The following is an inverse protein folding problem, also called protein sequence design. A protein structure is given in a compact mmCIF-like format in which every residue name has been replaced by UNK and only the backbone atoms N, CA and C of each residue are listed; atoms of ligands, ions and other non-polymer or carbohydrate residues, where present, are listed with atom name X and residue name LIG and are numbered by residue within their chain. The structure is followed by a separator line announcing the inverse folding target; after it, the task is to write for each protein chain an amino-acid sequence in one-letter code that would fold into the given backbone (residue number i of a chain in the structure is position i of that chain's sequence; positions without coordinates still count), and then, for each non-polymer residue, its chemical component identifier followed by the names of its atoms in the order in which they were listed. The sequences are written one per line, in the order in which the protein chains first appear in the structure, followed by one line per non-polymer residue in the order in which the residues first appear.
data_IF_606950557903
#
_entry.id   IF_606950557903
#
_cell.length_a   1.000
_cell.length_b   1.000
_cell.length_c   1.000
_cell.angle_alpha   90.00
_cell.angle_beta   90.00
_cell.angle_gamma   90.00
#
_symmetry.space_group_name_H-M   'P 1'
#
loop_
_entity.id
_entity.type
_entity.pdbx_description
1 polymer ?
#
# COMPACT_ATOMS: atom_id res chain seq x y z
N UNK A 1 -3.94 43.68 -7.35
CA UNK A 1 -3.46 42.72 -5.83
C UNK A 1 -3.01 41.70 -6.13
N UNK A 2 -2.49 40.46 -5.99
CA UNK A 2 -2.64 39.14 -5.98
C UNK A 2 -3.79 39.23 -4.74
N UNK A 3 -4.89 37.71 -5.37
CA UNK A 3 -5.70 37.70 -4.01
C UNK A 3 -5.02 36.93 -3.10
N UNK A 4 -5.36 37.62 -2.25
CA UNK A 4 -4.94 36.38 -0.47
C UNK A 4 -5.47 34.80 -0.73
N UNK A 5 -4.46 34.61 -0.86
CA UNK A 5 -4.68 32.88 -0.97
C UNK A 5 -5.64 32.66 0.61
N UNK A 6 -6.44 32.10 1.02
CA UNK A 6 -6.87 31.93 2.08
C UNK A 6 -6.63 30.42 2.64
N UNK A 7 -6.01 30.60 3.23
CA UNK A 7 -5.35 29.20 4.09
C UNK A 7 -6.17 28.41 4.67
N UNK A 8 -7.68 29.06 5.32
CA UNK A 8 -8.41 28.48 6.06
C UNK A 8 -8.88 27.68 5.17
N UNK A 9 -9.00 27.60 3.78
CA UNK A 9 -9.63 26.67 2.78
C UNK A 9 -8.43 25.15 2.79
N UNK A 10 -7.27 25.62 2.90
CA UNK A 10 -6.00 24.28 3.18
C UNK A 10 -6.07 24.01 4.26
N UNK A 11 -6.06 24.52 5.89
CA UNK A 11 -6.59 24.01 6.85
C UNK A 11 -7.36 23.19 7.45
N UNK A 12 -8.53 23.48 6.56
CA UNK A 12 -9.95 22.37 7.16
C UNK A 12 -9.87 21.07 5.72
N UNK A 13 -9.33 21.60 5.09
CA UNK A 13 -9.52 19.90 4.40
C UNK A 13 -8.78 18.98 4.85
N UNK A 14 -8.99 17.89 4.58
CA UNK A 14 -8.33 16.41 5.19
C UNK A 14 -7.15 16.24 4.57
N UNK A 15 -6.24 15.34 5.59
CA UNK A 15 -5.22 14.99 4.68
C UNK A 15 -5.37 13.36 3.84
N UNK A 16 -6.94 13.79 2.51
CA UNK A 16 -6.88 12.99 1.57
C UNK A 16 -6.21 11.64 1.45
N UNK A 17 -4.79 11.73 1.22
CA UNK A 17 -4.48 10.37 1.21
C UNK A 17 -3.29 9.92 2.63
N UNK A 18 -3.50 10.46 3.59
CA UNK A 18 -3.29 9.65 4.96
C UNK A 18 -4.64 8.68 5.35
N UNK A 19 -6.06 9.52 4.93
CA UNK A 19 -7.18 9.02 4.77
C UNK A 19 -7.06 8.01 4.41
N UNK A 20 -7.13 7.93 3.10
CA UNK A 20 -7.07 6.85 2.09
C UNK A 20 -6.37 5.80 2.38
N UNK A 21 -5.09 5.80 2.89
CA UNK A 21 -4.06 5.04 3.64
C UNK A 21 -4.83 4.04 4.76
N UNK A 22 -5.31 4.95 5.37
CA UNK A 22 -5.52 4.57 7.17
C UNK A 22 -7.12 3.41 6.41
N UNK A 23 -7.70 4.05 5.85
CA UNK A 23 -9.35 3.23 5.48
C UNK A 23 -8.65 2.63 4.52
N UNK A 24 -7.78 2.36 3.81
CA UNK A 24 -7.26 1.04 3.12
C UNK A 24 -7.04 -0.13 4.09
N UNK A 25 -6.52 -0.09 5.15
CA UNK A 25 -6.27 -0.73 6.55
C UNK A 25 -7.55 -1.79 6.79
N UNK A 26 -7.32 -3.22 6.69
CA UNK A 26 -8.12 -4.21 6.78
C UNK A 26 -8.27 -3.82 8.37
N UNK A 27 -9.14 -4.98 9.13
CA UNK A 27 -8.89 -5.36 10.57
C UNK A 27 -7.95 -6.64 10.88
N UNK A 28 -6.47 -6.82 11.56
CA UNK A 28 -6.59 -7.91 12.29
C UNK A 28 -5.99 -7.84 13.91
N UNK A 29 -6.98 -9.29 14.29
CA UNK A 29 -7.08 -9.11 15.94
C UNK A 29 -4.99 -9.76 16.29
N UNK A 30 -4.99 -9.44 17.45
CA UNK A 30 -4.12 -9.77 17.84
C UNK A 30 -3.88 -9.76 19.95
N UNK A 31 -3.10 -10.44 20.20
CA UNK A 31 -2.89 -10.48 21.52
C UNK A 31 -1.38 -9.28 22.05
N UNK A 32 -0.76 -9.50 21.55
CA UNK A 32 0.23 -8.72 21.57
C UNK A 32 1.02 -8.09 20.29
N UNK A 33 1.54 -6.71 20.29
CA UNK A 33 1.81 -6.12 19.11
C UNK A 33 3.03 -6.72 18.30
N UNK A 34 3.54 -7.82 18.82
CA UNK A 34 4.72 -8.67 18.12
C UNK A 34 4.03 -9.95 17.08
N UNK A 35 2.41 -9.73 17.26
CA UNK A 35 2.00 -11.02 16.86
C UNK A 35 1.66 -10.93 15.15
N UNK A 36 1.48 -9.05 15.38
CA UNK A 36 1.10 -9.23 13.64
C UNK A 36 2.55 -8.73 13.13
N UNK A 37 3.11 -8.87 12.33
CA UNK A 37 3.99 -9.23 11.58
C UNK A 37 4.47 -7.49 11.00
N UNK A 38 5.62 -6.77 10.75
CA UNK A 38 5.50 -5.39 9.65
C UNK A 38 4.66 -5.23 8.60
N UNK A 39 4.52 -6.66 7.61
CA UNK A 39 4.04 -5.99 6.51
C UNK A 39 2.14 -6.16 6.71
N UNK A 40 2.24 -6.77 7.99
CA UNK A 40 0.58 -6.67 8.17
C UNK A 40 0.22 -5.79 9.13
N UNK A 41 1.18 -5.15 10.04
CA UNK A 41 0.75 -3.95 10.79
C UNK A 41 0.48 -2.58 9.50
N UNK A 42 1.27 -2.39 8.39
CA UNK A 42 1.22 -1.93 7.39
C UNK A 42 -0.19 -2.29 6.60
N UNK A 43 -0.97 -3.39 6.58
CA UNK A 43 -1.91 -3.36 5.87
C UNK A 43 -3.25 -4.17 6.67
N UNK A 44 -3.20 -4.32 8.01
CA UNK A 44 -4.36 -4.43 8.71
C UNK A 44 -3.94 -3.40 10.09
N UNK A 45 -5.11 -3.07 11.13
CA UNK A 45 -5.29 -2.60 11.81
C UNK A 45 -5.46 -3.05 12.73
N UNK A 46 -4.56 -3.36 13.77
CA UNK A 46 -4.53 -4.31 14.89
C UNK A 46 -4.18 -3.12 16.38
N UNK A 47 -4.18 -3.29 17.57
CA UNK A 47 -4.54 -2.91 18.58
C UNK A 47 -4.15 -4.29 19.73
N UNK A 48 -2.96 -4.38 20.12
CA UNK A 48 -2.73 -5.53 21.04
C UNK A 48 -3.74 -5.77 22.46
N UNK A 49 -3.76 -7.13 22.52
CA UNK A 49 -5.33 -6.90 23.79
C UNK A 49 -6.72 -6.66 23.28
N UNK A 50 -6.85 -6.35 22.34
CA UNK A 50 -8.50 -5.70 21.97
C UNK A 50 -8.56 -7.42 20.67
N UNK A 51 -8.95 -7.79 21.61
CA UNK A 51 -9.32 -9.56 20.94
C UNK A 51 -10.82 -9.35 20.47
N UNK A 52 -11.44 -8.13 20.97
CA UNK A 52 -12.78 -8.37 20.69
C UNK A 52 -12.98 -7.12 19.19
N UNK A 53 -13.73 -7.85 18.69
CA UNK A 53 -13.93 -6.92 17.01
C UNK A 53 -15.16 -5.37 17.26
N UNK A 54 -15.21 -5.39 18.48
CA UNK A 54 -16.22 -4.15 18.76
C UNK A 54 -15.56 -3.26 19.16
N UNK A 55 -14.29 -3.44 20.17
CA UNK A 55 -13.05 -2.82 20.70
C UNK A 55 -12.24 -1.60 19.83
N UNK A 56 -11.93 -3.12 18.33
CA UNK A 56 -11.11 -2.94 17.32
C UNK A 56 -11.99 -1.76 16.45
N UNK A 57 -12.71 -2.19 16.26
CA UNK A 57 -13.99 -1.38 15.50
C UNK A 57 -13.99 0.24 16.25
N UNK A 58 -14.61 0.20 17.41
CA UNK A 58 -14.61 1.54 18.00
C UNK A 58 -13.02 2.32 18.07
N UNK A 59 -11.71 2.08 17.79
CA UNK A 59 -10.80 1.96 18.21
C UNK A 59 -10.62 3.06 16.75
N UNK A 60 -10.93 2.42 15.62
CA UNK A 60 -10.50 2.60 14.52
C UNK A 60 -11.14 3.34 13.36
N UNK A 61 -12.48 3.30 14.06
CA UNK A 61 -13.70 4.89 13.70
C UNK A 61 -13.40 6.04 14.08
N UNK A 62 -13.17 6.08 15.65
CA UNK A 62 -12.01 7.10 16.01
C UNK A 62 -10.61 7.77 15.22
N UNK A 63 -9.80 6.80 14.85
CA UNK A 63 -8.61 7.08 14.66
C UNK A 63 -9.04 7.55 13.36
N UNK A 64 -10.01 6.78 12.05
CA UNK A 64 -10.57 7.69 10.82
C UNK A 64 -10.98 8.96 11.64
N UNK A 65 -11.80 9.22 12.59
CA UNK A 65 -12.17 10.69 12.72
C UNK A 65 -11.20 12.16 13.09
N UNK A 66 -10.39 11.08 13.52
CA UNK A 66 -9.18 11.89 14.42
C UNK A 66 -8.20 12.29 12.50
N UNK A 67 -8.26 11.31 11.62
CA UNK A 67 -7.52 12.03 10.43
C UNK A 67 -8.22 12.58 10.04
N UNK A 68 -9.65 12.56 9.32
CA UNK A 68 -10.93 13.14 8.32
C UNK A 68 -11.46 14.34 9.10
N UNK A 69 -11.27 14.92 9.81
CA UNK A 69 -11.85 15.35 11.07
C UNK A 69 -10.98 16.20 11.94
N UNK A 70 -9.57 15.95 11.87
CA UNK A 70 -8.81 16.54 12.78
C UNK A 70 -8.73 16.42 13.91
N UNK A 71 -9.55 15.94 14.69
CA UNK A 71 -9.32 15.72 16.09
C UNK A 71 -8.29 15.70 17.12
N UNK A 72 -8.09 16.39 18.10
CA UNK A 72 -6.79 16.60 19.29
C UNK A 72 -6.95 15.21 19.93
N UNK A 73 -5.98 14.98 20.23
CA UNK A 73 -5.53 13.79 21.11
C UNK A 73 -6.48 14.04 22.50
N UNK A 74 -6.64 15.02 22.71
CA UNK A 74 -7.89 15.01 24.13
C UNK A 74 -9.14 14.82 23.56
N UNK A 75 -9.49 15.31 22.90
CA UNK A 75 -11.07 14.98 21.76
C UNK A 75 -10.89 13.73 21.50
N UNK A 76 -10.00 12.59 21.11
CA UNK A 76 -10.19 10.98 20.64
C UNK A 76 -10.26 10.27 21.67
N UNK A 77 -9.20 10.83 22.87
CA UNK A 77 -9.48 10.14 24.10
C UNK A 77 -10.96 10.21 24.89
N UNK A 78 -11.51 11.87 24.70
CA UNK A 78 -12.75 12.37 25.63
C UNK A 78 -14.21 11.03 25.19
N UNK A 79 -13.78 11.45 23.58
CA UNK A 79 -15.32 10.20 22.35
C UNK A 79 -15.01 9.27 22.68
N UNK A 80 -13.56 8.10 22.88
CA UNK A 80 -13.82 7.07 22.90
C UNK A 80 -13.77 6.02 24.15
N UNK A 81 -13.26 6.98 25.58
CA UNK A 81 -13.32 6.13 26.43
C UNK A 81 -14.53 5.72 27.05
N UNK A 82 -15.61 6.34 26.64
CA UNK A 82 -16.75 6.43 27.04
C UNK A 82 -17.54 5.11 26.41
N UNK A 83 -16.99 4.62 25.27
CA UNK A 83 -17.08 3.79 24.45
C UNK A 83 -16.69 2.11 25.01
N UNK A 84 -15.50 2.41 25.04
CA UNK A 84 -14.25 1.73 25.70
C UNK A 84 -14.88 0.82 27.43
N UNK A 85 -15.27 2.11 27.52
CA UNK A 85 -15.99 1.54 29.32
C UNK A 85 -17.01 0.91 29.32
N UNK A 86 -18.03 0.78 28.37
CA UNK A 86 -19.08 0.38 27.78
C UNK A 86 -18.69 -1.07 27.31
N UNK A 87 -18.11 -1.37 26.69
CA UNK A 87 -17.43 -2.29 25.85
C UNK A 87 -16.62 -3.35 26.92
N UNK A 88 -16.24 -2.51 28.58
CA UNK A 88 -15.30 -3.43 29.18
C UNK A 88 -13.90 -3.36 29.12
N UNK A 89 -13.21 -2.91 28.20
CA UNK A 89 -12.45 -2.65 27.93
C UNK A 89 -11.19 -1.28 28.73
N UNK A 90 -11.37 -1.14 29.63
CA UNK A 90 -10.96 -0.04 30.72
C UNK A 90 -10.24 -0.64 31.81
N UNK A 91 -9.29 -0.10 32.17
CA UNK A 91 -8.69 -0.12 33.20
C UNK A 91 -7.73 -1.51 33.28
N UNK A 92 -7.48 -1.80 34.65
CA UNK A 92 -6.72 -2.78 34.76
C UNK A 92 -7.90 -4.37 35.28
N UNK A 93 -7.64 -5.30 34.19
CA UNK A 93 -8.32 -6.62 34.38
C UNK A 93 -7.32 -7.84 34.45
N UNK A 94 -7.78 -8.77 34.82
CA UNK A 94 -7.45 -10.18 35.07
C UNK A 94 -7.13 -11.02 33.93
N UNK A 95 -6.88 -11.48 33.05
CA UNK A 95 -6.76 -12.01 31.99
C UNK A 95 -5.66 -13.07 31.91
N UNK A 96 -5.88 -14.50 32.24
CA UNK A 96 -5.42 -15.64 32.07
C UNK A 96 -4.71 -15.44 33.32
N UNK A 97 -4.94 -15.56 35.18
CA UNK A 97 -3.81 -15.07 35.86
C UNK A 97 -3.19 -13.84 35.99
N UNK A 98 -3.63 -13.17 35.29
CA UNK A 98 -2.27 -11.81 34.89
C UNK A 98 -3.03 -10.50 35.04
N UNK A 99 -2.34 -10.11 36.01
CA UNK A 99 -2.76 -8.40 36.07
C UNK A 99 -2.65 -7.37 34.66
N UNK A 100 -3.43 -7.23 33.72
CA UNK A 100 -3.09 -6.50 32.21
C UNK A 100 -3.90 -5.47 32.17
N UNK A 101 -3.33 -4.34 32.07
CA UNK A 101 -3.59 -2.98 31.44
C UNK A 101 -4.49 -3.18 30.13
N UNK A 102 -5.96 -2.74 29.95
CA UNK A 102 -6.05 -2.64 29.09
C UNK A 102 -6.33 -1.04 28.39
N UNK A 103 -7.61 -0.46 28.59
CA UNK A 103 -7.78 0.96 28.22
C UNK A 103 -6.96 1.81 29.57
N UNK A 104 -6.43 3.04 28.88
CA UNK A 104 -5.94 4.00 29.59
C UNK A 104 -5.35 5.14 28.78
N UNK A 105 -5.80 6.82 29.61
CA UNK A 105 -5.39 7.32 28.60
C UNK A 105 -3.96 7.42 28.12
N UNK A 106 -3.22 7.10 29.08
CA UNK A 106 -1.57 6.72 28.18
C UNK A 106 -1.69 5.67 26.88
N UNK A 107 -2.47 5.04 26.89
CA UNK A 107 -2.25 4.16 25.97
C UNK A 107 -3.02 4.65 24.76
N UNK A 108 -4.30 5.36 25.16
CA UNK A 108 -5.32 6.17 24.14
C UNK A 108 -4.44 6.93 22.93
N UNK A 109 -3.75 7.63 24.11
CA UNK A 109 -2.50 8.59 23.16
C UNK A 109 -1.11 7.96 22.54
N UNK A 110 -0.61 6.45 22.81
CA UNK A 110 -0.10 6.37 22.10
C UNK A 110 -0.51 5.73 20.90
N UNK A 111 -1.55 5.20 20.90
CA UNK A 111 -2.45 4.48 19.88
C UNK A 111 -2.78 5.92 18.63
N UNK A 112 -3.38 7.03 19.03
CA UNK A 112 -3.83 8.23 18.40
C UNK A 112 -2.68 8.66 17.73
N UNK A 113 -1.26 9.03 17.93
CA UNK A 113 0.01 9.23 18.12
C UNK A 113 0.80 8.29 16.64
N UNK A 114 0.56 7.15 17.15
CA UNK A 114 1.39 6.28 16.54
C UNK A 114 0.67 6.19 14.62
N UNK A 115 -1.10 5.95 14.94
CA UNK A 115 -1.51 5.65 14.01
C UNK A 115 -1.60 7.07 12.81
N UNK A 116 -1.99 8.03 13.76
CA UNK A 116 -2.02 9.25 13.14
C UNK A 116 -0.49 9.28 11.81
N UNK A 117 0.61 9.61 12.99
CA UNK A 117 1.64 9.75 12.18
C UNK A 117 2.19 8.45 11.01
N UNK A 118 1.95 7.29 11.63
CA UNK A 118 2.25 6.09 10.36
C UNK A 118 1.16 6.81 9.18
N UNK A 119 0.35 7.34 9.31
CA UNK A 119 -0.69 7.34 8.15
C UNK A 119 -0.59 8.71 7.68
N UNK A 120 -0.24 9.98 8.13
CA UNK A 120 0.63 11.22 7.38
C UNK A 120 1.76 10.39 6.74
N UNK A 121 2.83 9.90 7.08
CA UNK A 121 4.07 9.50 6.61
C UNK A 121 3.62 8.75 5.53
N UNK A 122 2.45 7.78 5.46
CA UNK A 122 2.45 7.03 4.11
C UNK A 122 1.58 8.08 3.23
N UNK A 123 1.01 8.97 3.47
CA UNK A 123 0.23 9.63 2.37
C UNK A 123 1.33 10.65 1.74
N UNK A 124 2.43 11.57 2.78
CA UNK A 124 3.39 11.93 2.46
C UNK A 124 4.61 11.38 1.34
N UNK A 125 4.84 9.97 1.74
CA UNK A 125 4.96 9.47 1.07
C UNK A 125 4.58 8.97 -0.53
N UNK A 126 3.46 9.02 -0.61
CA UNK A 126 2.56 8.84 -2.39
C UNK A 126 3.13 10.20 -2.63
N UNK A 127 2.25 11.47 -1.92
CA UNK A 127 3.12 12.65 -2.70
C UNK A 127 4.11 12.67 -3.21
N UNK A 128 5.37 12.70 -2.03
CA UNK A 128 6.57 12.96 -2.58
C UNK A 128 7.09 11.96 -3.98
N UNK A 129 6.55 10.56 -4.02
CA UNK A 129 6.74 9.91 -5.20
C UNK A 129 6.08 10.21 -6.66
N UNK A 130 4.83 10.95 -6.47
CA UNK A 130 3.98 11.80 -7.53
C UNK A 130 4.97 13.22 -8.35
N UNK A 131 5.70 13.41 -7.75
CA UNK A 131 7.16 14.55 -7.27
C UNK A 131 8.38 13.76 -7.85
N UNK A 132 8.81 13.08 -7.96
CA UNK A 132 10.13 12.46 -8.41
C UNK A 132 10.54 13.20 -9.36
N UNK A 133 10.50 13.28 -10.62
CA UNK A 133 11.17 13.97 -11.63
C UNK A 133 11.30 15.69 -10.88
N UNK A 134 10.58 16.09 -10.39
CA UNK A 134 11.01 17.52 -10.36
C UNK A 134 11.82 17.67 -8.94
N UNK A 135 11.52 16.57 -7.55
CA UNK A 135 11.85 17.18 -7.06
C UNK A 135 12.63 15.07 -6.19
N UNK A 136 13.58 14.45 -6.61
CA UNK A 136 14.18 13.53 -6.70
C UNK A 136 14.88 13.48 -5.59
N UNK A 137 15.18 14.39 -4.82
CA UNK A 137 16.16 14.26 -3.19
C UNK A 137 15.51 14.35 -2.10
N UNK A 138 15.48 13.21 -1.79
CA UNK A 138 14.30 13.24 -0.30
C UNK A 138 15.65 13.63 1.03
N UNK A 139 15.13 14.38 1.83
CA UNK A 139 15.65 14.84 3.44
C UNK A 139 14.95 14.49 4.38
N UNK A 140 15.76 13.61 5.47
CA UNK A 140 15.60 13.03 6.64
C UNK A 140 15.35 14.50 7.68
N UNK A 141 13.81 14.32 8.50
CA UNK A 141 14.03 15.99 9.32
C UNK A 141 13.37 15.36 10.24
N UNK A 142 14.73 15.14 11.38
CA UNK A 142 14.14 14.87 12.91
C UNK A 142 13.82 16.03 13.51
N UNK A 143 12.71 16.13 14.68
CA UNK A 143 12.61 17.11 15.56
C UNK A 143 13.73 17.20 16.32
N UNK A 144 14.37 18.89 15.70
CA UNK A 144 15.47 19.02 17.22
C UNK A 144 14.63 19.70 18.00
N UNK A 145 14.48 18.30 19.37
CA UNK A 145 14.03 18.67 20.62
C UNK A 145 14.81 17.42 21.02
N UNK A 146 15.23 18.00 22.72
CA UNK A 146 15.91 17.00 23.51
C UNK A 146 14.89 15.52 23.86
N UNK A 147 14.00 15.49 23.19
CA UNK A 147 13.18 14.39 23.13
C UNK A 147 12.95 13.12 21.59
N UNK A 148 13.81 13.58 20.70
CA UNK A 148 14.07 13.23 19.91
C UNK A 148 15.18 12.20 20.04
N UNK A 149 15.10 10.55 19.69
CA UNK A 149 16.28 9.83 20.02
C UNK A 149 17.95 10.15 19.52
N UNK A 150 18.46 9.91 20.20
CA UNK A 150 19.98 10.25 19.44
C UNK A 150 20.23 9.58 18.18
N UNK A 151 20.01 8.49 18.41
CA UNK A 151 20.00 7.78 16.84
C UNK A 151 19.45 8.02 15.66
N UNK A 152 17.88 8.75 16.00
CA UNK A 152 17.08 9.39 14.80
C UNK A 152 17.90 10.58 14.56
N UNK A 153 18.03 11.25 15.37
CA UNK A 153 18.95 12.79 15.15
C UNK A 153 20.06 12.92 14.44
N UNK A 154 20.64 11.51 14.81
CA UNK A 154 21.92 11.14 13.65
C UNK A 154 21.47 11.36 12.36
N UNK A 155 20.48 11.25 11.67
CA UNK A 155 19.87 11.25 10.32
C UNK A 155 19.55 12.65 9.82
N UNK A 156 19.31 13.69 10.74
CA UNK A 156 19.37 15.37 10.64
C UNK A 156 19.54 15.72 9.39
N UNK A 157 18.70 15.93 8.51
CA UNK A 157 19.71 17.12 7.44
C UNK A 157 20.31 15.93 5.79
N UNK A 158 20.39 14.57 6.73
CA UNK A 158 21.34 13.75 5.61
C UNK A 158 19.97 13.70 4.25
N UNK A 159 20.56 13.85 3.05
CA UNK A 159 19.93 13.68 1.81
C UNK A 159 20.32 12.67 1.23
N UNK A 160 19.12 11.88 0.63
CA UNK A 160 19.91 10.43 -0.18
C UNK A 160 18.56 10.70 -1.65
N UNK A 161 18.59 10.10 -2.66
CA UNK A 161 17.88 10.28 -3.72
C UNK A 161 16.85 9.62 -3.27
N UNK A 162 16.03 9.49 -3.66
CA UNK A 162 14.24 9.27 -3.24
C UNK A 162 14.45 7.68 -3.53
N UNK A 163 14.80 7.07 -4.54
CA UNK A 163 14.87 5.33 -4.57
C UNK A 163 16.19 5.07 -4.06
N UNK A 164 17.10 5.57 -3.22
CA UNK A 164 18.10 4.99 -2.74
C UNK A 164 17.45 4.04 -1.48
N UNK A 165 18.09 2.84 -1.21
CA UNK A 165 17.55 1.70 -0.67
C UNK A 165 17.28 1.85 1.10
N UNK A 166 18.37 2.93 1.39
CA UNK A 166 18.19 3.42 2.48
C UNK A 166 16.96 3.86 2.95
N UNK A 167 15.87 4.17 2.43
CA UNK A 167 14.62 4.78 2.33
C UNK A 167 13.97 3.62 2.83
N UNK A 168 13.88 2.37 2.44
CA UNK A 168 13.28 0.92 2.82
C UNK A 168 13.44 0.88 4.33
N UNK A 169 14.33 1.55 4.86
CA UNK A 169 14.88 1.12 6.55
C UNK A 169 14.28 2.32 7.47
N UNK A 170 14.78 3.69 6.67
CA UNK A 170 14.69 4.61 8.01
C UNK A 170 13.68 5.67 7.64
N UNK A 171 12.97 5.33 6.47
CA UNK A 171 11.93 6.35 5.88
C UNK A 171 10.45 6.28 7.63
N UNK A 172 10.27 7.33 7.96
CA UNK A 172 9.55 7.13 9.35
C UNK A 172 8.22 6.97 9.17
N UNK A 173 7.35 6.65 10.44
CA UNK A 173 7.73 5.85 11.70
C UNK A 173 8.98 4.83 11.69
N UNK A 174 10.05 5.44 12.66
CA UNK A 174 11.65 4.66 12.38
C UNK A 174 11.10 4.24 14.03
N UNK A 175 9.95 4.43 15.10
CA UNK A 175 9.97 3.41 16.43
C UNK A 175 8.55 4.06 16.25
N UNK A 176 8.14 3.59 17.96
CA UNK A 176 6.89 4.14 18.77
C UNK A 176 7.53 5.45 18.89
N UNK A 177 6.38 6.16 19.01
CA UNK A 177 6.69 7.85 19.18
C UNK A 177 7.15 8.63 18.63
N UNK A 178 7.81 8.14 17.42
CA UNK A 178 8.58 8.77 16.77
C UNK A 178 7.74 10.30 15.24
N UNK A 179 8.75 11.42 15.62
CA UNK A 179 8.29 12.28 15.34
C UNK A 179 8.89 12.59 14.01
N UNK A 180 9.30 12.01 13.34
CA UNK A 180 10.67 12.64 12.27
C UNK A 180 9.91 12.43 11.18
N UNK A 181 10.34 13.10 10.28
CA UNK A 181 9.38 13.44 8.72
C UNK A 181 10.65 13.02 7.53
N UNK A 182 10.25 13.19 6.12
CA UNK A 182 10.90 13.51 5.26
C UNK A 182 10.37 14.78 4.45
N UNK A 183 11.27 15.50 3.44
CA UNK A 183 11.00 16.40 2.92
C UNK A 183 11.55 16.31 1.67
N UNK A 184 11.23 16.51 0.73
CA UNK A 184 11.62 16.02 -1.14
C UNK A 184 11.76 17.38 -1.50
N UNK A 185 13.19 16.97 -1.89
CA UNK A 185 14.53 18.53 -2.62
C UNK A 185 14.17 18.61 -3.79
N UNK A 186 14.27 19.83 -4.31
CA UNK A 186 14.36 20.13 -6.05
C UNK A 186 16.06 20.19 -6.30
N UNK A 187 16.89 19.74 -6.99
CA UNK A 187 18.02 19.83 -7.58
C UNK A 187 18.64 21.43 -6.96
N UNK A 188 17.87 22.32 -7.79
CA UNK A 188 18.66 23.53 -7.30
C UNK A 188 18.18 23.74 -6.02
N UNK A 189 17.25 23.34 -5.29
CA UNK A 189 17.78 23.48 -3.83
C UNK A 189 18.82 22.79 -2.95
N UNK A 190 18.89 21.61 -3.55
CA UNK A 190 20.12 20.99 -3.12
C UNK A 190 21.27 21.71 -3.60
N UNK A 191 21.31 21.74 -5.02
CA UNK A 191 22.73 22.91 -4.93
C UNK A 191 22.73 24.12 -4.03
N UNK A 192 21.74 25.07 -4.02
CA UNK A 192 21.65 26.00 -2.98
C UNK A 192 22.09 26.17 -1.63
N UNK A 193 21.97 24.80 -1.50
CA UNK A 193 21.93 24.78 0.01
C UNK A 193 23.39 23.92 0.39
N UNK A 194 24.03 24.00 -0.43
CA UNK A 194 25.40 23.21 -0.56
C UNK A 194 25.17 21.73 0.18
N UNK A 195 24.03 21.13 -0.02
CA UNK A 195 24.12 19.95 0.70
C UNK A 195 24.41 18.64 -0.27
N UNK A 196 25.16 18.01 0.06
CA UNK A 196 25.93 16.97 -0.22
C UNK A 196 24.53 15.50 -0.37
N UNK A 197 24.49 14.77 -1.53
CA UNK A 197 23.70 13.73 -1.95
C UNK A 197 24.51 12.44 -1.15
N UNK A 198 23.99 11.81 -0.44
CA UNK A 198 24.70 10.69 0.15
C UNK A 198 24.36 9.39 -0.50
N UNK A 199 24.62 8.09 -0.71
CA UNK A 199 24.54 6.92 -1.18
C UNK A 199 24.13 5.93 -0.16
N UNK A 200 23.20 5.38 0.38
CA UNK A 200 22.66 5.11 1.56
C UNK A 200 23.13 3.49 1.27
N UNK A 201 22.68 2.81 0.16
CA UNK A 201 23.08 1.51 -0.15
C UNK A 201 24.11 1.15 0.95
N UNK A 202 25.80 1.88 0.92
CA UNK A 202 26.82 1.27 1.50
C UNK A 202 26.54 1.17 3.53
N UNK A 203 25.73 1.96 3.80
CA UNK A 203 25.28 1.97 4.68
C UNK A 203 24.56 0.48 5.61
N UNK A 204 23.98 0.13 5.09
CA UNK A 204 22.82 -0.85 5.53
C UNK A 204 23.39 -2.18 6.09
N UNK A 205 23.22 -2.38 6.89
CA UNK A 205 23.34 -3.51 7.88
C UNK A 205 22.24 -4.34 8.57
N UNK A 206 21.94 -5.15 7.32
CA UNK A 206 20.73 -6.67 8.01
C UNK A 206 21.39 -7.39 8.50
N UNK A 207 20.62 -7.77 9.46
CA UNK A 207 21.05 -9.04 10.19
C UNK A 207 19.73 -9.65 11.00
N UNK A 208 19.61 -10.75 11.54
CA UNK A 208 18.33 -11.53 12.07
C UNK A 208 18.62 -10.66 13.66
N UNK A 209 17.80 -10.43 14.97
CA UNK A 209 17.67 -10.28 16.34
C UNK A 209 16.50 -11.32 17.13
N UNK A 210 16.69 -11.68 18.09
CA UNK A 210 16.10 -12.15 19.04
C UNK A 210 15.20 -11.49 19.60
N UNK A 211 13.81 -11.62 19.77
CA UNK A 211 12.95 -11.17 21.14
C UNK A 211 12.03 -11.94 21.48
N UNK A 212 11.42 -11.77 22.70
CA UNK A 212 10.61 -12.55 23.72
C UNK A 212 9.29 -12.14 23.16
N UNK A 213 7.89 -13.16 22.98
CA UNK A 213 6.68 -12.38 22.84
C UNK A 213 6.38 -12.33 24.18
N UNK A 214 5.26 -11.50 24.70
CA UNK A 214 5.24 -10.85 25.81
C UNK A 214 4.18 -11.71 26.82
N UNK A 215 3.16 -12.81 26.10
CA UNK A 215 2.12 -13.72 26.39
C UNK A 215 2.89 -14.40 26.42
N UNK A 216 3.46 -15.27 25.75
CA UNK A 216 4.32 -17.18 26.01
C UNK A 216 5.41 -16.94 26.47
N UNK A 217 6.25 -16.16 26.10
CA UNK A 217 7.67 -16.34 26.79
C UNK A 217 8.60 -16.88 25.22
N UNK A 218 8.11 -17.20 24.46
CA UNK A 218 8.76 -17.62 23.38
C UNK A 218 10.01 -16.83 22.44
N UNK A 219 10.81 -17.41 22.54
CA UNK A 219 11.73 -16.47 21.37
C UNK A 219 11.98 -16.42 19.85
N UNK A 220 11.79 -15.35 19.68
CA UNK A 220 11.27 -15.03 18.14
C UNK A 220 12.47 -14.38 17.56
N UNK A 221 13.01 -15.16 16.54
CA UNK A 221 13.90 -14.57 15.42
C UNK A 221 12.93 -13.45 14.41
N UNK A 222 13.97 -12.31 14.62
CA UNK A 222 13.18 -11.24 13.30
C UNK A 222 14.19 -10.63 12.33
N UNK A 223 13.90 -10.27 11.28
CA UNK A 223 14.81 -9.30 10.81
C UNK A 223 14.91 -8.24 10.96
N UNK A 224 16.15 -7.45 11.05
CA UNK A 224 16.71 -6.13 11.76
C UNK A 224 17.44 -5.58 10.66
N UNK A 225 17.48 -4.30 10.74
CA UNK A 225 18.52 -3.00 10.61
C UNK A 225 19.25 -2.38 11.13
N UNK A 226 20.71 -2.31 10.42
CA UNK A 226 21.37 -0.64 11.39
C UNK A 226 22.00 -0.01 10.16
N UNK A 227 21.95 1.12 10.41
CA UNK A 227 22.70 2.51 9.29
C UNK A 227 23.82 2.84 9.75
N UNK A 228 24.86 2.50 9.38
CA UNK A 228 26.52 2.82 9.75
C UNK A 228 26.95 3.62 9.39
N UNK A 229 27.12 4.90 9.60
CA UNK A 229 27.25 6.13 9.23
C UNK A 229 28.54 6.46 9.03
N UNK A 230 29.26 7.50 7.83
CA UNK A 230 30.71 7.50 7.47
C UNK A 230 31.43 7.99 8.74
N UNK A 231 30.81 8.78 9.64
CA UNK A 231 31.33 9.64 10.70
C UNK A 231 31.35 8.87 12.11
N UNK A 232 30.83 6.79 11.87
CA UNK A 232 31.49 6.16 12.82
C UNK A 232 30.20 5.64 13.81
N UNK A 233 29.30 6.99 13.65
CA UNK A 233 27.61 6.68 14.10
C UNK A 233 26.74 5.95 13.15
N UNK A 234 25.83 5.21 14.14
CA UNK A 234 24.86 4.47 13.22
C UNK A 234 23.68 4.83 14.13
N UNK A 235 22.20 4.42 13.00
CA UNK A 235 21.20 4.37 13.54
C UNK A 235 20.51 2.61 12.83
N UNK A 236 19.59 2.23 14.60
CA UNK A 236 18.59 1.52 14.33
C UNK A 236 17.36 1.95 14.33
N UNK A 237 16.48 1.50 13.34
CA UNK A 237 14.82 1.52 13.76
C UNK A 237 14.49 1.08 15.52
N UNK A 238 13.86 1.18 15.99
CA UNK A 238 13.44 0.24 16.95
C UNK A 238 12.62 -1.12 16.48
N UNK A 239 12.94 -2.29 16.88
CA UNK A 239 12.44 -4.11 16.66
C UNK A 239 10.93 -3.66 16.41
N UNK A 240 10.90 -4.23 14.84
CA UNK A 240 9.21 -4.31 14.56
C UNK A 240 9.41 -3.08 13.62
N UNK A 241 10.50 -2.02 13.44
CA UNK A 241 10.30 -0.95 12.66
C UNK A 241 11.14 -0.51 11.65
N UNK A 242 12.32 -2.06 10.84
CA UNK A 242 13.20 -1.78 9.78
C UNK A 242 12.15 -1.84 8.48
N UNK A 243 11.57 -1.39 8.67
CA UNK A 243 10.51 -1.00 6.86
C UNK A 243 10.16 0.37 6.89
N UNK A 244 9.74 0.59 5.69
CA UNK A 244 9.37 1.68 5.50
C UNK A 244 7.62 1.23 5.39
N UNK A 245 6.88 2.67 6.52
CA UNK A 245 5.61 2.44 6.16
C UNK A 245 4.70 3.00 5.10
N UNK A 246 5.68 4.12 4.98
CA UNK A 246 5.23 4.62 3.29
C UNK A 246 5.10 3.77 2.06
N UNK A 247 6.47 2.51 2.13
CA UNK A 247 6.65 1.79 0.97
C UNK A 247 5.40 0.38 1.25
N UNK A 248 5.13 0.18 2.83
CA UNK A 248 4.40 -1.07 2.95
C UNK A 248 2.77 -0.72 2.65
N UNK A 249 2.64 0.49 2.68
CA UNK A 249 0.96 1.12 2.48
C UNK A 249 0.53 0.99 1.31
N UNK A 250 1.59 1.20 0.42
CA UNK A 250 0.97 1.26 -0.85
C UNK A 250 1.45 -0.53 -1.30
N UNK A 251 1.77 -1.19 -0.65
CA UNK A 251 1.83 -2.70 -1.16
C UNK A 251 3.51 -2.52 -1.55
N UNK A 252 4.22 -3.85 -1.25
CA UNK A 252 5.66 -4.52 -2.12
C UNK A 252 5.52 -3.81 -4.04
N UNK A 253 4.04 -4.16 -4.21
CA UNK A 253 3.80 -4.37 -5.47
C UNK A 253 4.25 -2.79 -6.42
N UNK A 254 3.67 -1.36 -5.44
CA UNK A 254 3.92 0.06 -5.91
C UNK A 254 5.72 0.43 -5.59
N UNK A 255 6.02 -0.70 -4.66
CA UNK A 255 7.53 -0.37 -4.52
C UNK A 255 8.58 -1.12 -5.77
N UNK A 256 7.95 -2.35 -5.65
CA UNK A 256 8.42 -3.40 -7.15
C UNK A 256 8.47 -2.56 -8.14
N UNK A 257 7.09 -1.74 -8.35
CA UNK A 257 6.90 -0.72 -9.72
C UNK A 257 7.58 0.35 -10.07
N UNK A 258 7.60 0.58 -9.14
CA UNK A 258 9.33 1.63 -9.22
C UNK A 258 10.61 1.13 -9.25
N UNK A 259 11.22 0.46 -8.47
CA UNK A 259 12.68 -0.60 -8.76
C UNK A 259 12.14 -1.38 -10.37
N UNK A 260 11.11 -1.40 -10.83
CA UNK A 260 11.10 -2.11 -12.09
C UNK A 260 11.44 -1.02 -12.86
N UNK A 261 11.10 0.44 -13.06
CA UNK A 261 11.38 0.83 -13.74
C UNK A 261 13.04 1.93 -13.37
N UNK A 262 13.49 1.40 -12.73
CA UNK A 262 15.03 1.45 -12.44
C UNK A 262 16.25 0.76 -13.07
N UNK A 263 15.36 -0.54 -13.50
CA UNK A 263 15.73 -1.56 -13.97
C UNK A 263 16.44 -1.01 -15.56
N UNK A 264 17.46 -1.04 -16.24
CA UNK A 264 18.05 -0.74 -17.72
C UNK A 264 17.49 -1.68 -18.89
N UNK A 265 17.99 -2.93 -18.02
CA UNK A 265 18.01 -3.61 -18.92
C UNK A 265 16.49 -4.10 -19.33
N UNK A 266 15.98 -4.38 -20.55
CA UNK A 266 15.07 -4.76 -20.95
C UNK A 266 14.49 -6.44 -20.57
N UNK A 267 15.60 -7.37 -20.71
CA UNK A 267 15.60 -8.63 -20.51
C UNK A 267 15.38 -9.43 -18.51
N UNK A 268 16.35 -8.26 -17.58
CA UNK A 268 16.30 -8.63 -16.36
C UNK A 268 15.06 -8.15 -15.97
N UNK A 269 14.28 -7.14 -15.99
CA UNK A 269 13.22 -6.52 -16.36
C UNK A 269 11.76 -7.39 -16.48
N UNK A 270 12.11 -8.10 -17.31
CA UNK A 270 11.02 -8.60 -17.92
C UNK A 270 11.02 -10.35 -17.14
N UNK A 271 12.18 -10.75 -16.90
CA UNK A 271 12.29 -11.94 -16.00
C UNK A 271 11.71 -11.51 -14.59
N UNK A 272 12.09 -10.20 -13.83
CA UNK A 272 11.41 -9.47 -12.70
C UNK A 272 10.14 -9.77 -12.59
N UNK A 273 9.64 -8.89 -13.73
CA UNK A 273 8.32 -9.22 -14.10
C UNK A 273 7.25 -10.35 -13.67
N UNK A 274 7.98 -11.14 -14.83
CA UNK A 274 7.32 -12.59 -14.56
C UNK A 274 7.43 -13.34 -13.29
N UNK A 275 8.25 -13.44 -12.60
CA UNK A 275 9.05 -13.71 -11.33
C UNK A 275 7.46 -13.60 -10.97
N UNK A 276 7.31 -11.72 -10.01
CA UNK A 276 6.28 -10.72 -9.27
C UNK A 276 4.78 -11.81 -9.95
N UNK A 277 4.71 -12.05 -11.25
CA UNK A 277 3.31 -12.35 -12.00
C UNK A 277 3.04 -13.99 -11.27
N UNK A 278 4.22 -14.31 -11.41
CA UNK A 278 4.06 -16.06 -11.24
C UNK A 278 3.95 -16.34 -9.42
N UNK A 279 3.96 -15.39 -8.92
CA UNK A 279 4.31 -15.16 -7.33
C UNK A 279 3.36 -16.05 -6.66
N UNK A 280 3.24 -17.18 -6.28
CA UNK A 280 2.21 -18.18 -5.36
C UNK A 280 2.14 -17.51 -4.33
N UNK A 281 3.08 -16.98 -3.31
CA UNK A 281 2.21 -16.36 -2.72
C UNK A 281 1.65 -14.36 -2.49
N UNK A 282 1.95 -14.08 -3.65
CA UNK A 282 1.20 -12.85 -4.29
C UNK A 282 -0.27 -13.19 -4.57
N UNK A 283 -0.73 -14.52 -5.03
CA UNK A 283 -1.88 -15.16 -6.11
C UNK A 283 -2.79 -15.60 -4.55
N UNK A 284 -1.98 -16.33 -3.64
CA UNK A 284 -2.52 -16.61 -2.21
C UNK A 284 -2.92 -15.31 -1.44
N UNK A 285 -2.55 -14.46 -1.49
CA UNK A 285 -2.75 -13.25 -0.76
C UNK A 285 -3.94 -12.21 -1.95
N UNK A 286 -3.63 -12.31 -2.75
CA UNK A 286 -4.83 -11.60 -3.45
C UNK A 286 -6.10 -12.54 -3.17
N UNK A 287 -5.73 -14.29 -3.59
CA UNK A 287 -7.30 -14.58 -3.11
C UNK A 287 -7.65 -14.80 -1.94
N UNK A 288 -7.09 -14.58 -0.67
CA UNK A 288 -7.46 -14.54 0.67
C UNK A 288 -8.37 -12.68 0.64
N UNK A 289 -7.55 -11.70 -0.14
CA UNK A 289 -8.62 -10.75 0.01
C UNK A 289 -9.50 -10.60 -0.73
N UNK A 290 -9.67 -11.19 -1.60
CA UNK A 290 -11.28 -11.82 -2.56
C UNK A 290 -12.21 -12.22 -1.62
N UNK A 291 -11.98 -13.14 -0.47
CA UNK A 291 -12.79 -14.03 -0.12
C UNK A 291 -13.40 -13.24 1.40
N UNK A 292 -12.10 -12.46 1.74
CA UNK A 292 -12.55 -11.05 3.03
C UNK A 292 -13.53 -9.99 2.20
N UNK A 293 -13.21 -9.68 1.02
CA UNK A 293 -14.03 -8.75 0.40
C UNK A 293 -15.75 -9.35 0.11
N UNK A 294 -15.68 -10.56 -0.56
CA UNK A 294 -17.17 -11.04 -1.04
C UNK A 294 -17.76 -11.60 0.41
N UNK A 295 -17.17 -12.03 1.28
CA UNK A 295 -17.77 -12.08 3.03
C UNK A 295 -18.35 -11.20 3.39
N UNK A 296 -17.85 -10.10 2.99
CA UNK A 296 -18.20 -8.35 3.63
C UNK A 296 -19.64 -7.84 2.75
N UNK A 297 -19.69 -8.90 1.66
CA UNK A 297 -20.49 -7.65 0.98
C UNK A 297 -21.86 -8.91 0.37
N UNK A 298 -21.81 -9.86 1.00
CA UNK A 298 -23.21 -10.99 0.22
C UNK A 298 -23.68 -11.11 -0.66
N UNK A 299 -24.72 -9.65 -0.61
CA UNK A 299 -25.81 -9.28 -1.42
C UNK A 299 -25.71 -8.05 -2.55
N UNK A 300 -24.58 -7.59 -2.82
CA UNK A 300 -24.60 -5.88 -3.25
C UNK A 300 -24.98 -5.35 -2.89
N UNK A 301 -25.48 -5.39 -2.01
CA UNK A 301 -26.14 -4.02 -1.56
C UNK A 301 -25.54 -3.29 -0.24
N UNK A 302 -24.65 -3.63 0.48
CA UNK A 302 -23.79 -2.72 0.99
C UNK A 302 -22.34 -1.91 0.50
N UNK A 303 -22.30 -0.61 0.62
CA UNK A 303 -21.10 0.11 0.00
C UNK A 303 -19.99 -0.81 -0.40
N UNK A 304 -19.15 -0.85 -1.50
CA UNK A 304 -18.11 -1.13 -1.54
C UNK A 304 -17.19 -0.44 -0.54
N UNK A 305 -16.34 -0.83 -0.28
CA UNK A 305 -14.85 -0.36 0.45
C UNK A 305 -14.08 0.24 -0.70
N UNK A 306 -12.90 0.98 0.01
CA UNK A 306 -12.27 1.75 -0.68
C UNK A 306 -11.12 1.05 -0.78
N UNK A 307 -10.46 -0.52 -1.19
CA UNK A 307 -9.84 -1.26 -1.20
C UNK A 307 -9.29 -1.29 -2.12
N UNK A 308 -7.70 -1.34 -2.54
CA UNK A 308 -7.54 -1.73 -3.62
C UNK A 308 -6.09 -2.44 -3.52
N UNK A 309 -6.21 -3.96 -4.82
CA UNK A 309 -5.37 -5.11 -4.54
C UNK A 309 -4.74 -5.09 -6.00
N UNK A 310 -3.32 -4.96 -5.63
CA UNK A 310 -2.20 -5.05 -7.09
C UNK A 310 -2.77 -6.53 -7.58
N UNK A 311 -2.88 -6.36 -8.87
CA UNK A 311 -2.96 -7.50 -9.84
C UNK A 311 -1.97 -8.36 -10.12
N UNK A 312 -0.88 -7.44 -10.52
CA UNK A 312 0.23 -7.61 -11.34
C UNK A 312 0.89 -6.86 -12.33
N UNK A 313 1.82 -6.80 -13.23
CA UNK A 313 2.26 -5.86 -13.72
C UNK A 313 2.38 -6.38 -15.70
N UNK A 314 2.28 -5.44 -15.99
CA UNK A 314 2.17 -5.37 -17.57
C UNK A 314 3.72 -5.56 -18.21
N UNK A 315 3.85 -6.53 -19.03
CA UNK A 315 5.62 -7.08 -19.16
C UNK A 315 5.80 -6.13 -20.18
N UNK A 316 7.01 -5.58 -20.21
CA UNK A 316 7.96 -4.85 -21.10
C UNK A 316 7.66 -4.42 -22.17
N UNK A 317 7.00 -5.73 -23.03
CA UNK A 317 6.42 -5.40 -23.94
C UNK A 317 5.50 -5.15 -24.65
N UNK A 318 4.54 -5.22 -23.91
CA UNK A 318 3.17 -4.89 -23.59
C UNK A 318 3.32 -2.83 -23.03
N UNK A 319 3.47 -3.12 -21.87
CA UNK A 319 4.35 -1.22 -21.41
C UNK A 319 5.01 -0.70 -22.51
N UNK A 320 5.76 -1.72 -23.41
CA UNK A 320 6.17 -0.50 -24.64
C UNK A 320 5.21 0.11 -25.64
N UNK A 321 4.23 -0.82 -25.97
CA UNK A 321 3.32 -1.15 -26.68
C UNK A 321 2.22 -0.03 -26.34
N UNK A 322 1.78 0.43 -24.94
CA UNK A 322 0.89 1.29 -24.53
C UNK A 322 1.43 2.57 -24.38
N UNK A 323 2.91 3.05 -24.17
CA UNK A 323 3.93 4.09 -24.00
C UNK A 323 3.55 4.55 -25.78
N UNK A 324 3.89 4.15 -26.72
CA UNK A 324 3.78 4.17 -28.24
C UNK A 324 2.52 4.85 -28.60
N UNK A 325 1.36 4.71 -27.62
CA UNK A 325 0.38 5.12 -28.04
C UNK A 325 -0.29 6.21 -27.27
N UNK A 326 0.12 6.13 -25.94
CA UNK A 326 0.06 7.19 -24.85
C UNK A 326 0.66 8.38 -24.86
N UNK A 327 2.20 8.16 -25.80
CA UNK A 327 2.88 9.42 -26.01
C UNK A 327 3.93 9.34 -24.30
N UNK A 328 4.01 8.61 -23.32
CA UNK A 328 4.12 8.82 -22.07
C UNK A 328 4.27 7.02 -21.49
N UNK A 329 5.34 7.22 -20.64
CA UNK A 329 5.57 6.02 -20.42
C UNK A 329 4.24 5.72 -18.82
N UNK A 330 3.46 4.48 -19.07
CA UNK A 330 2.55 4.61 -18.23
C UNK A 330 2.79 3.45 -17.04
N UNK A 331 2.28 3.42 -15.52
CA UNK A 331 2.56 2.00 -14.66
C UNK A 331 2.26 1.00 -15.37
N UNK A 332 3.78 0.51 -14.96
CA UNK A 332 3.27 -1.11 -14.94
C UNK A 332 2.19 -1.60 -14.26
N UNK A 333 2.01 -1.11 -12.90
CA UNK A 333 0.97 -1.62 -12.01
C UNK A 333 -0.34 -1.74 -12.41
N UNK A 334 -0.93 -3.02 -12.68
CA UNK A 334 -2.62 -3.49 -12.51
C UNK A 334 -2.77 -3.54 -11.30
N UNK A 335 -4.32 -2.70 -11.01
CA UNK A 335 -4.98 -2.46 -9.95
C UNK A 335 -6.22 -3.08 -10.16
N UNK A 336 -7.15 -3.95 -8.80
CA UNK A 336 -8.54 -3.91 -8.95
C UNK A 336 -8.66 -3.08 -7.71
N UNK A 337 -9.90 -2.14 -7.54
CA UNK A 337 -10.77 -1.85 -6.61
C UNK A 337 -11.57 -3.09 -5.83
N UNK A 338 -11.93 -2.81 -4.70
CA UNK A 338 -13.56 -3.42 -4.11
C UNK A 338 -14.47 -3.58 -5.00
N UNK A 339 -14.62 -2.17 -5.60
CA UNK A 339 -16.20 -1.44 -6.51
C UNK A 339 -15.78 -2.71 -7.20
N UNK A 340 -14.42 -2.57 -8.19
CA UNK A 340 -14.69 -3.52 -9.98
C UNK A 340 -14.78 -4.59 -9.26
N UNK A 341 -14.02 -5.65 -8.36
CA UNK A 341 -14.22 -7.11 -7.77
C UNK A 341 -16.18 -7.40 -7.71
N UNK A 342 -16.66 -6.56 -7.03
CA UNK A 342 -17.55 -6.52 -6.48
C UNK A 342 -18.52 -6.85 -7.88
N UNK A 343 -18.41 -5.67 -8.58
CA UNK A 343 -19.56 -5.49 -9.58
C UNK A 343 -19.16 -6.92 -11.17
N UNK A 344 -18.01 -7.42 -10.94
CA UNK A 344 -17.20 -8.30 -11.50
C UNK A 344 -18.12 -9.95 -11.16
N UNK A 345 -18.62 -9.84 -9.97
CA UNK A 345 -19.24 -10.97 -9.49
C UNK A 345 -20.50 -11.56 -10.38
N UNK A 346 -20.98 -10.29 -11.15
CA UNK A 346 -22.27 -10.55 -11.89
C UNK A 346 -22.25 -11.37 -12.82
N UNK A 347 -21.01 -11.43 -13.66
CA UNK A 347 -20.35 -12.20 -14.93
C UNK A 347 -19.29 -12.86 -14.53
N UNK A 348 -18.98 -13.17 -13.55
CA UNK A 348 -17.82 -14.26 -13.28
C UNK A 348 -17.58 -14.90 -11.49
N UNK A 349 -17.49 -15.94 -11.78
CA UNK A 349 -17.26 -16.88 -10.13
C UNK A 349 -16.27 -16.34 -9.63
N UNK A 350 -17.06 -16.71 -7.93
CA UNK A 350 -15.78 -16.37 -6.80
C UNK A 350 -14.53 -16.69 -6.75
N UNK A 351 -14.32 -18.41 -7.66
CA UNK A 351 -13.60 -19.01 -7.67
C UNK A 351 -12.38 -18.20 -9.06
N UNK A 352 -13.08 -17.60 -10.14
CA UNK A 352 -12.51 -17.16 -11.28
C UNK A 352 -11.40 -15.61 -10.53
N UNK A 353 -12.48 -15.14 -9.66
CA UNK A 353 -12.05 -13.35 -9.30
C UNK A 353 -10.84 -13.82 -8.61
N UNK A 354 -10.96 -14.87 -7.38
CA UNK A 354 -9.57 -15.47 -6.85
C UNK A 354 -8.27 -15.54 -7.95
N UNK A 355 -8.66 -15.75 -9.20
CA UNK A 355 -7.69 -16.61 -9.93
C UNK A 355 -6.70 -15.53 -10.77
N UNK A 356 -7.19 -14.13 -10.71
CA UNK A 356 -7.46 -13.08 -11.84
C UNK A 356 -5.80 -12.43 -11.71
N UNK A 357 -5.03 -13.02 -10.53
CA UNK A 357 -3.54 -12.82 -10.79
C UNK A 357 -2.72 -13.95 -10.98
N UNK A 358 -3.35 -15.06 -11.16
CA UNK A 358 -2.77 -15.97 -11.94
C UNK A 358 -2.85 -15.98 -13.25
N UNK A 359 -4.13 -15.51 -13.98
CA UNK A 359 -4.96 -14.92 -15.17
C UNK A 359 -3.80 -14.31 -15.66
N UNK A 360 -3.69 -13.05 -15.05
CA UNK A 360 -2.77 -11.89 -15.67
C UNK A 360 -1.17 -12.48 -16.38
N UNK A 361 -0.87 -13.58 -15.34
CA UNK A 361 0.83 -14.05 -15.49
C UNK A 361 0.83 -15.03 -16.75
N UNK A 362 -0.20 -15.00 -17.49
CA UNK A 362 -0.77 -15.97 -18.85
C UNK A 362 -1.70 -15.77 -19.42
N UNK A 363 -2.00 -15.18 -19.99
CA UNK A 363 -3.06 -14.04 -20.75
C UNK A 363 -2.63 -15.35 -22.42
N UNK A 364 -4.45 -15.65 -23.07
CA UNK A 364 -4.15 -16.13 -24.60
C UNK A 364 -3.73 -15.27 -25.45
N UNK A 365 -3.72 -13.85 -25.42
CA UNK A 365 -4.13 -12.57 -25.94
C UNK A 365 -4.25 -11.21 -25.21
N UNK A 366 -3.17 -10.14 -25.87
CA UNK A 366 -3.58 -9.09 -25.33
C UNK A 366 -3.94 -8.55 -26.61
N UNK A 367 -4.98 -7.36 -25.85
CA UNK A 367 -5.36 -6.70 -27.28
C UNK A 367 -5.74 -5.34 -26.82
N UNK A 368 -5.17 -4.40 -28.02
CA UNK A 368 -5.92 -2.57 -27.67
C UNK A 368 -6.95 -2.31 -28.46
N UNK A 369 -7.83 -1.85 -27.72
CA UNK A 369 -8.86 -1.06 -28.32
C UNK A 369 -8.14 0.73 -28.58
N UNK A 370 -8.55 0.49 -29.71
CA UNK A 370 -7.97 2.05 -29.94
C UNK A 370 -9.38 2.97 -29.33
N UNK A 371 -10.72 2.83 -30.00
CA UNK A 371 -11.48 3.62 -29.95
C UNK A 371 -12.07 3.53 -28.34
N UNK A 372 -11.63 2.87 -27.10
CA UNK A 372 -11.84 3.38 -25.70
C UNK A 372 -10.57 3.17 -25.38
N UNK A 373 -9.20 3.15 -26.01
CA UNK A 373 -7.95 3.61 -25.25
C UNK A 373 -7.90 2.11 -24.18
N UNK A 374 -8.47 1.03 -24.09
CA UNK A 374 -8.82 -0.01 -23.02
C UNK A 374 -7.03 -0.84 -23.82
N UNK A 375 -6.75 -1.63 -22.85
CA UNK A 375 -6.04 -2.66 -22.68
C UNK A 375 -6.86 -3.81 -22.45
N UNK A 376 -6.80 -4.93 -22.97
CA UNK A 376 -7.70 -5.92 -22.93
C UNK A 376 -7.02 -7.42 -22.75
N UNK A 377 -6.16 -8.42 -21.69
CA UNK A 377 -6.09 -9.40 -21.54
C UNK A 377 -6.98 -10.60 -21.63
N UNK A 378 -7.04 -11.13 -22.95
CA UNK A 378 -8.27 -12.65 -22.86
C UNK A 378 -7.83 -13.40 -22.32
N UNK A 379 -8.70 -14.09 -21.66
CA UNK A 379 -8.64 -15.33 -21.38
C UNK A 379 -9.46 -16.51 -21.74
N UNK A 380 -9.36 -18.26 -21.74
CA UNK A 380 -10.17 -19.12 -22.01
C UNK A 380 -11.25 -18.91 -20.67
N UNK A 381 -12.61 -19.17 -20.89
CA UNK A 381 -13.78 -19.91 -19.92
C UNK A 381 -13.55 -21.35 -20.17
N UNK A 382 -13.26 -21.64 -18.23
CA UNK A 382 -13.07 -23.57 -18.47
C UNK A 382 -15.17 -23.44 -18.32
N UNK A 383 -15.41 -24.81 -18.79
CA UNK A 383 -16.68 -24.89 -18.76
C UNK A 383 -18.00 -24.59 -19.48
N UNK A 384 -17.63 -23.61 -20.51
CA UNK A 384 -18.38 -23.56 -21.51
C UNK A 384 -17.52 -23.34 -22.89
N UNK A 385 -16.87 -24.41 -23.37
CA UNK A 385 -16.45 -24.58 -24.89
C UNK A 385 -17.92 -25.35 -25.32
N UNK A 386 -19.06 -24.65 -26.36
CA UNK A 386 -20.12 -26.02 -26.52
C UNK A 386 -19.45 -25.19 -28.15
N UNK A 387 -20.15 -26.76 -29.20
CA UNK A 387 -20.21 -26.48 -30.11
C UNK A 387 -20.32 -25.89 -31.45
N UNK A 388 -21.11 -24.78 -30.60
CA UNK A 388 -21.36 -23.18 -31.26
C UNK A 388 -20.71 -21.81 -30.67
N UNK A 389 -19.80 -21.15 -31.19
CA UNK A 389 -19.35 -20.10 -31.28
C UNK A 389 -19.30 -18.90 -30.52
N UNK A 390 -21.03 -19.11 -31.09
CA UNK A 390 -21.46 -17.86 -30.65
C UNK A 390 -22.18 -17.83 -29.04
N UNK A 391 -21.74 -19.11 -28.79
CA UNK A 391 -21.92 -19.23 -26.77
C UNK A 391 -20.95 -19.49 -26.42
N UNK A 392 -19.51 -19.72 -26.72
CA UNK A 392 -18.04 -19.44 -25.97
C UNK A 392 -18.05 -17.68 -26.06
N UNK A 393 -17.49 -17.99 -24.77
CA UNK A 393 -17.20 -16.39 -24.05
C UNK A 393 -15.86 -16.57 -23.15
N UNK A 394 -14.82 -15.64 -23.48
CA UNK A 394 -13.96 -15.35 -22.73
C UNK A 394 -14.21 -14.14 -21.62
N UNK A 395 -12.68 -14.80 -20.14
CA UNK A 395 -13.14 -13.58 -19.67
C UNK A 395 -11.78 -12.32 -20.22
N UNK A 396 -12.28 -11.32 -19.88
CA UNK A 396 -11.48 -9.97 -19.93
C UNK A 396 -11.16 -9.54 -18.65
N UNK A 397 -9.59 -9.28 -18.83
CA UNK A 397 -9.45 -7.94 -17.76
C UNK A 397 -8.45 -6.54 -18.50
N UNK A 398 -9.87 -5.91 -18.43
CA UNK A 398 -9.84 -4.36 -19.00
C UNK A 398 -9.29 -3.47 -18.44
N UNK A 399 -7.87 -2.73 -18.99
CA UNK A 399 -7.71 -1.90 -18.13
C UNK A 399 -8.02 -0.03 -19.00
N UNK A 400 -8.33 0.87 -18.52
CA UNK A 400 -8.58 2.03 -19.28
C UNK A 400 -7.88 2.99 -18.98
N UNK A 401 -7.04 3.74 -20.13
CA UNK A 401 -5.87 4.68 -20.17
C UNK A 401 -5.92 6.08 -20.68
N UNK A 402 -7.19 6.16 -20.50
CA UNK A 402 -8.00 8.09 -21.42
C UNK A 402 -7.25 9.16 -20.94
N UNK A 403 -6.24 9.78 -21.92
CA UNK A 403 -5.91 11.25 -21.23
C UNK A 403 -6.30 12.18 -20.49
N UNK A 404 -7.18 12.46 -20.23
CA UNK A 404 -8.13 13.35 -19.75
C UNK A 404 -8.84 13.40 -18.50
N UNK A 405 -8.23 11.90 -17.40
CA UNK A 405 -8.53 11.96 -16.10
C UNK A 405 -7.83 11.17 -15.40
N UNK A 406 -6.44 11.66 -15.07
CA UNK A 406 -5.81 10.73 -13.95
C UNK A 406 -5.83 9.93 -12.85
N UNK A 407 -7.44 9.32 -11.89
CA UNK A 407 -7.63 8.96 -10.97
C UNK A 407 -7.29 7.14 -10.77
N UNK A 408 -7.30 7.11 -12.69
CA UNK A 408 -7.40 5.77 -12.70
C UNK A 408 -6.92 4.80 -13.42
N UNK A 409 -5.65 5.31 -13.71
CA UNK A 409 -4.31 4.60 -14.68
C UNK A 409 -3.83 3.29 -13.64
N UNK A 410 -4.10 2.39 -14.85
CA UNK A 410 -3.35 0.59 -14.45
C UNK A 410 -4.67 0.44 -13.29
N UNK A 411 -6.20 0.68 -13.45
CA UNK A 411 -6.93 -0.35 -12.92
C UNK A 411 -7.66 -0.93 -13.96
N UNK A 412 -7.93 -1.98 -13.14
CA UNK A 412 -8.59 -3.13 -14.30
C UNK A 412 -10.49 -3.32 -13.77
N UNK A 413 -11.29 -3.46 -15.12
CA UNK A 413 -12.46 -4.28 -14.80
C UNK A 413 -12.62 -5.28 -15.12
N UNK A 414 -13.04 -6.04 -14.58
CA UNK A 414 -13.09 -7.45 -15.30
C UNK A 414 -14.95 -8.12 -15.73
N UNK A 415 -14.72 -8.37 -17.11
CA UNK A 415 -15.78 -8.72 -17.89
C UNK A 415 -15.51 -9.95 -18.65
N UNK A 416 -16.82 -10.53 -19.26
CA UNK A 416 -17.38 -11.41 -19.65
C UNK A 416 -17.82 -10.97 -21.35
N UNK A 417 -17.17 -11.63 -22.28
CA UNK A 417 -17.57 -10.98 -23.55
C UNK A 417 -17.68 -11.95 -24.60
N UNK A 418 -18.55 -12.35 -25.74
CA UNK A 418 -18.67 -13.17 -26.35
C UNK A 418 -17.64 -13.35 -27.28
N UNK A 419 -16.72 -14.50 -27.67
CA UNK A 419 -16.12 -14.57 -28.63
C UNK A 419 -16.21 -14.45 -29.98
N UNK A 420 -17.85 -14.36 -30.60
CA UNK A 420 -17.57 -12.96 -31.39
C UNK A 420 -18.00 -11.89 -31.96
N UNK A 421 -18.20 -11.75 -30.64
CA UNK A 421 -17.90 -9.68 -30.54
C UNK A 421 -16.75 -9.50 -30.53
N UNK A 422 -15.69 -10.31 -29.68
CA UNK A 422 -14.25 -10.08 -29.54
C UNK A 422 -13.78 -10.38 -31.04
N UNK A 423 -13.97 -11.10 -32.03
CA UNK A 423 -13.44 -11.23 -33.45
C UNK A 423 -14.29 -10.56 -34.49
N UNK A 424 -15.27 -9.87 -34.26
CA UNK A 424 -15.99 -8.53 -34.91
C UNK A 424 -15.54 -6.87 -35.06
N UNK A 425 -15.07 -6.84 -33.71
CA UNK A 425 -14.84 -5.65 -33.31
C UNK A 425 -13.12 -5.35 -33.07
N UNK A 426 -12.96 -3.92 -33.92
CA UNK A 426 -11.44 -3.67 -34.33
C UNK A 426 -10.12 -3.89 -33.54
N UNK A 427 -10.14 -4.80 -32.86
CA UNK A 427 -8.79 -4.54 -31.80
C UNK A 427 -7.24 -5.27 -32.39
N UNK A 428 -6.32 -4.18 -31.95
CA UNK A 428 -5.26 -4.59 -32.51
C UNK A 428 -4.60 -5.39 -31.37
N UNK A 429 -3.88 -6.67 -31.88
CA UNK A 429 -3.27 -7.61 -31.26
C UNK A 429 -1.63 -7.08 -30.59
N UNK A 430 -1.80 -6.97 -29.62
CA UNK A 430 0.02 -6.79 -28.72
C UNK A 430 0.64 -8.13 -28.72
N UNK A 431 -0.04 -8.90 -28.31
CA UNK A 431 0.66 -10.16 -27.59
C UNK A 431 -0.49 -11.52 -27.84
N UNK A 432 -0.18 -12.77 -28.24
CA UNK A 432 -0.63 -13.71 -28.39
C UNK A 432 -1.52 -14.03 -29.33
N UNK A 433 -2.75 -14.91 -29.55
CA UNK A 433 -3.56 -15.07 -30.57
C UNK A 433 -5.02 -15.62 -30.02
N UNK A 434 -6.06 -15.03 -30.39
CA UNK A 434 -7.43 -15.12 -29.89
C UNK A 434 -7.82 -16.53 -30.81
N UNK A 435 -7.80 -17.94 -29.44
CA UNK A 435 -8.36 -19.47 -30.37
C UNK A 435 -10.03 -19.30 -30.06
N UNK A 436 -10.26 -20.05 -31.23
CA UNK A 436 -11.82 -20.51 -31.49
C UNK A 436 -12.13 -21.06 -29.93
#
# INVERSE_FOLDING_TARGET
MPKTVDLSIAINQDPADAVAYFRAKGFAISDDWQDVWTRAHARAFTVAKAAQMDVLTAIRNEVDAALSQGLTAKQFQANLKPQLEKLGWWGKKEVDGREVQLGSPYRLNTIYRQNLQTAYMAGRYRRMLSRTKTHPYWQYVAIDDGQTRPAHARLRGKVFRFDDPIWDIIYPPNGWGCRCRVRALTEAQVKAMGITVENGEGYIQRFDTETVARGTGEVLTVPHARIDLPDGSSMSPDLGWAYSPGEAAFGTDVAVAKKLGTIQSLDTRAQFIQALNNSPLRHAQFAQWTDEVLAANPVQKRRPGLGVQALGFMTPSIQTAVTARLGREPSALLAITERQLITAQASVTPNQLQQLPLLLAKPEAVLWDNDNQTLLYVYPMEGQATNDPASNSKLLIASQWQLQRTPNEGQVEVLKLSLVELQQAQYQVLEGQLKG
#
